data_IF_453708520087
#
_entry.id   IF_453708520087
#
_cell.length_a   1.000
_cell.length_b   1.000
_cell.length_c   1.000
_cell.angle_alpha   90.00
_cell.angle_beta   90.00
_cell.angle_gamma   90.00
#
_symmetry.space_group_name_H-M   'P 1'
#
loop_
_entity.id
_entity.type
_entity.pdbx_description
1 polymer ?
#
# COMPACT_ATOMS: atom_id res chain seq x y z
N UNK A 1 -13.36 -3.69 -9.84
CA UNK A 1 -12.30 -5.31 -9.63
C UNK A 1 -11.47 -5.30 -11.09
N UNK A 2 -12.02 -6.08 -12.05
CA UNK A 2 -12.11 -6.70 -13.09
C UNK A 2 -11.30 -5.64 -14.01
N UNK A 3 -11.55 -4.32 -14.11
CA UNK A 3 -11.31 -3.16 -15.30
C UNK A 3 -10.27 -2.26 -14.36
N UNK A 4 -10.19 -2.18 -13.09
CA UNK A 4 -9.13 -1.34 -12.03
C UNK A 4 -7.42 -2.37 -12.35
N UNK A 5 -8.16 -3.66 -12.26
CA UNK A 5 -6.88 -4.51 -11.97
C UNK A 5 -6.17 -4.26 -13.27
N UNK A 6 -7.36 -4.80 -14.42
CA UNK A 6 -6.40 -4.53 -15.82
C UNK A 6 -5.69 -3.21 -15.84
N UNK A 7 -5.80 -2.34 -15.79
CA UNK A 7 -5.42 -1.13 -15.78
C UNK A 7 -4.16 -0.67 -15.23
N UNK A 8 -4.27 -1.45 -13.76
CA UNK A 8 -3.24 -1.25 -12.56
C UNK A 8 -2.09 -2.12 -13.53
N UNK A 9 -1.82 -3.34 -13.76
CA UNK A 9 -0.96 -4.16 -14.07
C UNK A 9 -0.58 -3.54 -15.82
N UNK A 10 -1.02 -3.30 -16.50
CA UNK A 10 -0.68 -2.21 -17.79
C UNK A 10 0.23 -1.21 -16.95
N UNK A 11 -0.55 -0.27 -16.68
CA UNK A 11 0.59 0.67 -15.74
C UNK A 11 1.68 0.32 -15.02
N UNK A 12 1.56 -1.20 -14.13
CA UNK A 12 3.21 -1.51 -13.28
C UNK A 12 4.22 -1.71 -14.47
N UNK A 13 3.63 -2.54 -15.74
CA UNK A 13 4.49 -2.60 -16.66
C UNK A 13 5.39 -1.79 -17.91
N UNK A 14 4.67 -0.49 -18.14
CA UNK A 14 5.08 0.82 -18.31
C UNK A 14 5.93 1.39 -17.13
N UNK A 15 5.31 1.63 -16.14
CA UNK A 15 6.85 1.68 -15.11
C UNK A 15 7.72 1.33 -14.80
N UNK A 16 8.05 -0.28 -14.82
CA UNK A 16 9.19 -1.26 -15.04
C UNK A 16 9.83 -0.88 -16.51
N UNK A 17 9.12 -0.31 -17.48
CA UNK A 17 9.83 -0.22 -18.48
C UNK A 17 10.18 1.19 -18.27
N UNK A 18 10.15 1.97 -17.63
CA UNK A 18 10.72 3.40 -17.54
C UNK A 18 11.92 3.25 -16.12
N UNK A 19 12.35 2.18 -15.94
CA UNK A 19 13.44 2.15 -14.92
C UNK A 19 12.66 1.99 -13.15
N UNK A 20 10.93 2.09 -13.20
CA UNK A 20 10.62 2.10 -12.05
C UNK A 20 9.83 1.22 -11.13
N UNK A 21 10.24 0.63 -9.71
CA UNK A 21 9.27 -0.46 -9.49
C UNK A 21 8.41 -0.03 -8.81
N UNK A 22 7.44 -1.07 -9.86
CA UNK A 22 5.83 -0.96 -9.04
C UNK A 22 5.72 -1.83 -7.82
N UNK A 23 5.13 -1.16 -6.79
CA UNK A 23 4.59 -1.29 -5.52
C UNK A 23 2.94 -1.56 -5.22
N UNK A 24 2.94 -2.77 -4.71
CA UNK A 24 1.69 -2.96 -4.26
C UNK A 24 1.53 -3.13 -2.72
N UNK A 25 0.94 -1.75 -2.61
CA UNK A 25 1.23 -1.00 -1.54
C UNK A 25 0.73 0.39 -0.46
N UNK A 26 1.10 1.06 0.28
CA UNK A 26 0.23 2.08 0.46
C UNK A 26 1.48 2.84 1.16
N UNK A 27 1.65 3.93 0.27
CA UNK A 27 2.34 5.23 0.89
C UNK A 27 1.65 6.61 1.66
N UNK A 28 2.24 6.98 3.00
CA UNK A 28 1.25 7.85 3.69
C UNK A 28 2.55 9.04 3.72
N UNK A 29 2.63 9.94 3.95
CA UNK A 29 3.00 11.05 4.87
C UNK A 29 2.70 11.51 6.32
N UNK A 30 3.21 10.99 7.05
CA UNK A 30 2.65 11.50 8.26
C UNK A 30 3.69 12.64 8.94
N UNK A 31 2.55 13.41 9.65
CA UNK A 31 3.10 14.83 10.27
C UNK A 31 3.02 14.51 11.85
N UNK A 32 3.75 15.05 12.72
CA UNK A 32 3.65 15.03 13.88
C UNK A 32 3.37 16.27 14.54
N UNK A 33 2.79 16.12 15.77
CA UNK A 33 2.70 17.52 16.44
C UNK A 33 3.44 18.26 16.61
N UNK A 34 5.00 17.44 16.97
CA UNK A 34 6.47 18.09 16.82
C UNK A 34 6.80 18.40 15.95
N UNK A 35 5.77 18.72 15.12
CA UNK A 35 6.37 18.92 13.36
C UNK A 35 7.28 18.08 12.56
N UNK A 36 7.87 16.82 13.24
CA UNK A 36 8.57 16.02 12.65
C UNK A 36 7.83 15.49 11.60
N UNK A 37 8.25 14.71 10.42
CA UNK A 37 7.22 14.39 9.21
C UNK A 37 8.22 12.77 8.86
N UNK A 38 7.86 11.96 8.53
CA UNK A 38 8.15 11.25 7.81
C UNK A 38 7.29 10.33 6.86
N UNK A 39 7.76 9.94 5.49
CA UNK A 39 6.97 9.26 4.37
C UNK A 39 7.26 8.02 4.65
N UNK A 40 6.14 7.01 4.77
CA UNK A 40 6.28 5.80 5.61
C UNK A 40 5.60 4.79 3.77
N UNK A 41 6.12 4.02 3.27
CA UNK A 41 5.67 2.87 2.70
C UNK A 41 5.39 1.45 2.88
N UNK A 42 4.21 1.05 2.96
CA UNK A 42 4.02 -0.34 3.50
C UNK A 42 3.48 -1.57 2.61
N UNK A 43 4.40 -2.21 2.11
CA UNK A 43 3.96 -3.31 0.70
C UNK A 43 3.79 -4.76 1.60
N UNK A 44 2.72 -5.43 1.20
CA UNK A 44 2.30 -6.54 1.79
C UNK A 44 0.68 -6.96 0.35
N UNK A 45 0.70 -7.83 0.28
CA UNK A 45 -0.03 -8.57 -0.75
C UNK A 45 -1.90 -8.11 0.08
N UNK A 46 -3.09 -8.30 -0.96
CA UNK A 46 -4.17 -8.39 -0.49
C UNK A 46 -4.20 -8.74 0.62
N UNK A 47 -5.03 -8.17 1.71
CA UNK A 47 -4.88 -8.83 3.00
C UNK A 47 -4.17 -9.19 3.80
N UNK A 48 -2.80 -8.57 3.52
CA UNK A 48 -2.00 -8.34 4.51
C UNK A 48 -2.05 -7.16 6.00
N UNK A 49 -2.62 -6.96 5.98
CA UNK A 49 -3.26 -5.09 6.92
C UNK A 49 -2.70 -3.63 6.68
N UNK A 50 -2.30 -3.66 5.56
CA UNK A 50 -1.88 -2.74 5.01
C UNK A 50 -2.65 -1.07 4.86
N UNK A 51 -4.06 -1.85 4.75
CA UNK A 51 -5.18 -0.66 5.28
C UNK A 51 -5.72 -0.48 6.29
N UNK A 52 -5.81 -1.36 7.30
CA UNK A 52 -5.44 -1.48 8.59
C UNK A 52 -4.70 -0.47 9.09
N UNK A 53 -3.69 -0.76 8.77
CA UNK A 53 -2.55 -0.23 9.52
C UNK A 53 -2.83 1.10 9.50
N UNK A 54 -2.96 2.14 7.73
CA UNK A 54 -3.46 3.31 7.38
C UNK A 54 -4.43 3.86 8.68
N UNK A 55 -5.31 3.42 8.51
CA UNK A 55 -6.79 3.65 9.39
C UNK A 55 -6.34 3.52 11.47
N UNK A 56 -5.55 2.49 11.42
CA UNK A 56 -4.83 2.80 12.98
C UNK A 56 -4.13 4.21 12.78
N UNK A 57 -3.46 4.64 12.06
CA UNK A 57 -2.85 6.07 12.08
C UNK A 57 -3.61 6.83 11.91
N UNK A 58 -4.67 6.87 11.55
CA UNK A 58 -6.25 7.93 11.46
C UNK A 58 -6.47 7.55 12.77
N UNK A 59 -6.78 7.26 13.18
CA UNK A 59 -7.44 7.19 14.92
C UNK A 59 -6.54 7.69 15.65
N UNK A 60 -4.77 7.05 15.73
CA UNK A 60 -3.77 7.65 16.85
C UNK A 60 -3.81 9.50 16.37
N UNK A 61 -4.57 9.51 15.07
CA UNK A 61 -4.06 10.95 14.53
C UNK A 61 -4.68 12.47 15.86
N UNK A 62 -5.80 11.69 16.50
CA UNK A 62 -6.46 12.39 17.51
C UNK A 62 -4.90 12.94 18.37
N UNK A 63 -4.66 12.37 18.96
CA UNK A 63 -3.36 12.10 20.09
C UNK A 63 -2.08 12.92 19.34
N UNK A 64 -1.41 12.19 18.28
CA UNK A 64 0.29 12.74 18.26
C UNK A 64 -0.06 12.81 16.95
N UNK A 65 -0.42 13.13 15.92
CA UNK A 65 -0.71 13.31 14.22
C UNK A 65 -1.17 14.56 13.52
N UNK A 66 -0.30 15.52 13.31
CA UNK A 66 -0.98 16.86 13.18
C UNK A 66 -1.66 16.48 11.80
N UNK A 67 -1.18 16.24 11.10
CA UNK A 67 -1.90 16.18 9.65
C UNK A 67 -1.20 13.95 8.61
N UNK A 68 -2.31 13.83 8.21
CA UNK A 68 -1.35 12.58 7.10
C UNK A 68 -2.74 13.02 5.98
N UNK A 69 -1.51 12.46 5.42
CA UNK A 69 -1.68 12.48 3.71
C UNK A 69 -1.48 11.31 2.65
N UNK A 70 -2.58 10.87 2.60
CA UNK A 70 -2.41 9.43 1.69
C UNK A 70 -1.43 9.38 -0.09
N UNK A 71 -0.51 9.05 -0.46
CA UNK A 71 -0.57 9.36 -1.51
C UNK A 71 -0.65 7.95 -2.45
N UNK A 72 -0.77 6.97 -1.90
CA UNK A 72 -1.59 5.93 -2.74
C UNK A 72 -1.83 4.74 -1.22
N UNK A 73 -2.96 3.98 -1.53
CA UNK A 73 -3.71 2.90 -0.62
C UNK A 73 -3.55 1.59 -1.41
N UNK A 74 -3.65 1.40 -2.44
CA UNK A 74 -3.18 0.30 -3.04
C UNK A 74 -2.11 0.06 -3.98
N UNK A 75 -1.39 0.93 -5.32
CA UNK A 75 -0.52 0.95 -6.00
C UNK A 75 0.45 1.84 -5.62
N UNK A 76 1.56 2.44 -5.89
CA UNK A 76 2.60 3.10 -6.63
C UNK A 76 3.90 2.50 -7.03
N UNK A 77 4.54 3.87 -7.28
CA UNK A 77 5.94 3.26 -7.90
C UNK A 77 7.35 3.55 -7.20
N UNK A 78 8.35 3.18 -7.24
CA UNK A 78 9.55 3.84 -6.54
C UNK A 78 10.29 4.03 -7.81
N UNK A 79 10.94 5.03 -7.82
CA UNK A 79 12.16 5.27 -8.55
C UNK A 79 13.57 5.74 -7.64
N UNK A 80 14.40 5.89 -8.21
CA UNK A 80 15.86 5.58 -7.68
C UNK A 80 16.11 7.26 -8.81
N UNK A 81 16.39 8.29 -8.37
CA UNK A 81 16.48 9.50 -8.39
C UNK A 81 18.71 9.85 -8.23
N UNK A 82 18.97 10.50 -8.94
CA UNK A 82 20.47 10.92 -9.37
C UNK A 82 21.62 11.12 -7.80
N UNK A 83 20.75 11.34 -6.87
CA UNK A 83 21.84 11.56 -5.67
C UNK A 83 21.68 9.75 -4.74
N UNK A 84 20.98 9.21 -5.24
CA UNK A 84 20.60 7.52 -4.70
C UNK A 84 19.22 8.24 -3.79
N UNK A 85 18.42 9.07 -3.88
CA UNK A 85 17.41 9.28 -2.95
C UNK A 85 16.44 8.15 -3.88
N UNK A 86 15.39 7.89 -2.80
CA UNK A 86 14.31 7.18 -3.35
C UNK A 86 13.05 7.80 -3.31
N UNK A 87 12.20 8.38 -4.36
CA UNK A 87 10.99 8.46 -4.68
C UNK A 87 9.62 7.71 -4.70
N UNK A 88 8.65 7.88 -4.19
CA UNK A 88 7.64 7.04 -4.33
C UNK A 88 6.68 7.85 -5.07
N UNK A 89 5.84 7.60 -6.15
CA UNK A 89 4.63 7.76 -6.77
C UNK A 89 3.66 7.43 -6.61
N UNK A 90 2.47 7.82 -6.63
CA UNK A 90 1.10 6.92 -6.34
C UNK A 90 0.59 6.92 -8.20
N UNK A 91 -0.58 5.95 -7.89
CA UNK A 91 -1.21 5.74 -9.64
C UNK A 91 -2.48 5.62 -9.45
N UNK A 92 -3.18 6.33 -8.31
CA UNK A 92 -4.85 6.28 -8.01
C UNK A 92 -5.11 7.11 -7.21
N UNK A 93 -6.08 7.89 -7.27
CA UNK A 93 -7.19 9.27 -6.81
C UNK A 93 -7.89 8.74 -5.62
N UNK A 94 -8.37 7.52 -5.94
CA UNK A 94 -9.40 7.18 -4.84
C UNK A 94 -9.31 5.91 -4.78
N UNK A 95 -9.69 5.67 -3.30
CA UNK A 95 -9.87 3.78 -3.17
C UNK A 95 -11.33 3.25 -3.75
N UNK A 96 -11.40 1.78 -4.06
CA UNK A 96 -11.87 1.25 -4.02
C UNK A 96 -12.63 0.16 -2.99
N UNK A 97 -13.34 0.27 -1.51
CA UNK A 97 -13.39 -0.47 -0.51
C UNK A 97 -14.71 -0.81 -0.48
N UNK A 98 -15.02 -1.72 0.27
CA UNK A 98 -16.21 -2.42 0.99
C UNK A 98 -17.08 -1.08 2.13
N UNK A 99 -18.48 -0.77 1.38
CA UNK A 99 -19.14 -0.06 2.25
C UNK A 99 -19.15 -0.27 3.71
N UNK A 100 -18.86 -1.98 4.36
CA UNK A 100 -18.56 -2.69 5.45
C UNK A 100 -17.38 -2.17 6.36
N UNK A 101 -16.42 -2.20 5.18
CA UNK A 101 -14.92 -1.53 5.68
C UNK A 101 -14.69 -0.02 6.09
N UNK A 102 -15.57 0.37 5.92
CA UNK A 102 -15.53 1.84 6.10
C UNK A 102 -15.89 2.38 7.53
N UNK A 103 -14.81 3.17 8.33
CA UNK A 103 -15.14 3.81 9.78
C UNK A 103 -16.34 4.83 9.29
N UNK A 104 -17.45 4.80 10.80
CA UNK A 104 -18.86 5.76 10.01
C UNK A 104 -18.22 7.36 10.10
N UNK A 105 -17.15 7.67 10.87
CA UNK A 105 -16.74 9.39 10.78
C UNK A 105 -15.98 9.58 9.61
N UNK A 106 -14.97 8.76 8.84
CA UNK A 106 -14.41 8.88 7.26
C UNK A 106 -15.57 8.51 6.59
N UNK A 107 -16.68 7.85 6.99
CA UNK A 107 -17.66 7.76 5.44
C UNK A 107 -18.34 8.87 5.58
N UNK A 108 -18.94 9.56 6.32
CA UNK A 108 -19.89 10.61 6.75
C UNK A 108 -18.71 12.16 5.64
N UNK A 109 -17.75 12.41 6.23
CA UNK A 109 -16.66 13.08 5.26
C UNK A 109 -16.44 13.54 4.08
N UNK A 110 -16.93 11.97 3.50
CA UNK A 110 -16.37 12.17 1.81
C UNK A 110 -18.06 11.32 1.33
N UNK A 111 -19.06 11.10 1.80
CA UNK A 111 -20.08 10.54 0.79
C UNK A 111 -20.43 11.37 0.37
N UNK A 112 -20.69 12.75 0.17
CA UNK A 112 -21.39 13.63 -0.45
C UNK A 112 -20.52 13.68 -1.85
N UNK A 113 -18.78 13.25 -1.93
CA UNK A 113 -18.21 12.89 -2.82
C UNK A 113 -18.11 11.71 -3.47
N UNK A 114 -18.93 10.36 -2.81
CA UNK A 114 -18.66 9.25 -2.50
C UNK A 114 -19.40 8.22 -4.00
N UNK A 115 -19.40 7.63 -5.03
CA UNK A 115 -19.99 6.60 -5.74
C UNK A 115 -20.20 5.27 -4.77
N UNK A 116 -21.54 4.89 -4.43
CA UNK A 116 -21.82 3.79 -3.83
C UNK A 116 -22.68 2.97 -4.87
N UNK A 117 -22.00 1.75 -4.86
CA UNK A 117 -22.45 1.04 -5.79
C UNK A 117 -23.16 -0.49 -5.12
N UNK A 118 -24.57 -0.88 -5.70
CA UNK A 118 -25.10 -2.21 -5.30
C UNK A 118 -25.35 -1.88 -3.10
N UNK A 119 -26.12 -1.09 -3.19
CA UNK A 119 -25.65 -0.87 -1.35
C UNK A 119 -26.78 -2.01 -0.88
N UNK A 120 -27.51 -2.65 -1.75
CA UNK A 120 -28.44 -3.36 -1.00
C UNK A 120 -27.76 -5.10 -0.90
N UNK A 121 -26.07 -5.12 -1.67
CA UNK A 121 -25.89 -6.84 -1.88
C UNK A 121 -24.78 -6.44 -0.10
N UNK A 122 -24.83 -7.70 0.02
CA UNK A 122 -23.31 -8.13 1.36
C UNK A 122 -22.25 -7.51 0.78
N UNK A 123 -22.02 -7.52 -0.67
CA UNK A 123 -20.40 -6.87 -1.18
C UNK A 123 -20.70 -5.45 -1.78
N UNK A 124 -21.24 -4.62 -1.29
CA UNK A 124 -21.48 -3.43 -1.42
C UNK A 124 -20.01 -2.88 -1.27
N UNK A 125 -19.71 -1.72 -2.55
CA UNK A 125 -18.46 -1.27 -2.29
C UNK A 125 -18.66 0.35 -2.92
N UNK A 126 -17.66 1.36 -2.74
CA UNK A 126 -17.78 3.10 -2.41
C UNK A 126 -16.80 2.85 -3.14
N UNK A 127 -17.19 3.81 -3.99
CA UNK A 127 -15.56 4.60 -4.71
C UNK A 127 -15.77 6.33 -4.00
N UNK A 128 -14.38 6.34 -3.39
CA UNK A 128 -14.15 7.77 -2.17
C UNK A 128 -13.12 8.13 -2.73
N UNK A 129 -12.46 9.52 -2.72
CA UNK A 129 -11.68 10.26 -3.23
C UNK A 129 -10.97 9.83 -1.98
N UNK A 130 -9.71 9.81 -2.34
CA UNK A 130 -8.32 9.68 -1.30
C UNK A 130 -6.95 10.76 -1.29
N UNK A 131 -7.07 11.13 -2.54
CA UNK A 131 -5.91 12.44 -2.85
C UNK A 131 -6.05 13.25 -4.65
N UNK A 132 -5.48 14.12 -4.40
CA UNK A 132 -5.26 14.45 -5.75
C UNK A 132 -4.72 13.93 -6.35
N UNK A 133 -4.38 14.46 -8.02
CA UNK A 133 -4.09 14.20 -8.82
C UNK A 133 -1.96 14.62 -8.61
N UNK A 134 -2.16 16.08 -7.47
CA UNK A 134 -0.37 16.65 -7.42
C UNK A 134 -0.33 15.33 -6.69
N UNK A 135 -1.04 15.59 -5.47
CA UNK A 135 -0.28 14.55 -4.81
C UNK A 135 0.46 13.18 -5.50
N UNK A 136 -0.52 12.44 -6.35
CA UNK A 136 0.21 11.02 -7.04
C UNK A 136 1.29 11.39 -7.55
N UNK A 137 1.14 12.53 -8.31
CA UNK A 137 2.54 12.72 -9.34
C UNK A 137 3.52 13.52 -8.81
N UNK A 138 3.70 14.20 -7.21
CA UNK A 138 4.73 15.05 -7.46
C UNK A 138 5.98 14.07 -6.97
N UNK A 139 6.34 12.68 -6.24
CA UNK A 139 7.01 12.27 -5.87
C UNK A 139 7.31 12.73 -4.49
N UNK A 140 7.43 11.58 -3.70
CA UNK A 140 7.74 11.56 -2.08
C UNK A 140 8.98 10.96 -1.82
N UNK A 141 10.11 11.51 -1.24
CA UNK A 141 10.97 10.78 -0.30
C UNK A 141 10.65 9.52 0.35
N UNK A 142 10.98 8.68 -0.07
CA UNK A 142 10.64 7.25 1.24
C UNK A 142 11.54 7.21 2.71
N UNK A 143 11.19 7.89 3.80
CA UNK A 143 12.23 7.62 4.80
C UNK A 143 11.94 5.99 5.31
N UNK A 144 10.69 5.45 4.97
CA UNK A 144 10.56 4.43 5.57
C UNK A 144 9.84 3.19 4.83
N UNK A 145 10.35 2.07 4.50
CA UNK A 145 9.74 1.09 3.50
C UNK A 145 9.79 -0.33 4.55
N UNK A 146 8.50 -0.36 4.72
CA UNK A 146 8.37 -1.78 5.58
C UNK A 146 7.43 -2.99 4.64
N UNK A 147 7.54 -3.98 5.12
CA UNK A 147 6.84 -5.34 4.56
C UNK A 147 5.55 -5.64 5.97
N UNK A 148 4.56 -5.94 5.52
CA UNK A 148 3.88 -6.35 6.42
C UNK A 148 3.56 -7.68 6.41
N UNK A 149 3.72 -8.46 7.73
CA UNK A 149 3.93 -9.73 7.69
C UNK A 149 2.45 -9.73 8.62
N UNK A 150 1.89 -10.85 8.21
CA UNK A 150 0.37 -11.05 8.75
C UNK A 150 1.02 -13.13 9.03
N UNK A 151 1.87 -13.43 9.25
CA UNK A 151 1.93 -15.19 8.61
C UNK A 151 2.66 -15.14 10.44
N UNK A 152 3.58 -14.44 11.25
CA UNK A 152 4.09 -14.66 12.65
C UNK A 152 3.27 -14.14 13.82
N UNK A 153 3.34 -14.94 14.60
CA UNK A 153 2.82 -13.83 15.61
C UNK A 153 3.59 -13.25 16.45
N UNK A 154 3.47 -12.24 17.00
CA UNK A 154 4.42 -11.47 17.95
C UNK A 154 4.64 -11.59 19.10
N UNK A 155 5.99 -12.21 18.73
CA UNK A 155 6.37 -12.79 20.42
C UNK A 155 8.13 -12.15 20.87
N UNK A 156 8.35 -12.44 22.00
CA UNK A 156 9.84 -12.20 21.76
C UNK A 156 10.96 -12.39 21.00
N UNK A 157 10.73 -13.66 19.71
CA UNK A 157 11.60 -13.96 18.91
C UNK A 157 11.06 -12.86 17.35
N UNK A 158 10.00 -12.45 17.40
CA UNK A 158 9.28 -12.27 16.42
C UNK A 158 8.39 -10.23 16.75
N UNK A 159 9.22 -9.35 17.05
CA UNK A 159 9.12 -8.15 17.42
C UNK A 159 7.92 -7.47 16.87
N UNK A 160 6.96 -6.60 17.01
CA UNK A 160 6.15 -6.13 16.12
C UNK A 160 6.71 -5.15 14.95
N UNK A 161 8.11 -5.05 15.49
CA UNK A 161 9.19 -4.03 14.44
C UNK A 161 10.89 -5.07 14.30
N UNK A 162 10.44 -5.42 13.08
CA UNK A 162 11.87 -5.99 12.76
C UNK A 162 12.80 -5.00 11.87
N UNK A 163 13.72 -4.68 12.51
CA UNK A 163 14.88 -4.27 10.84
C UNK A 163 15.95 -5.00 10.67
N UNK A 164 15.98 -4.77 9.30
CA UNK A 164 16.63 -5.78 8.26
C UNK A 164 18.46 -5.07 8.23
N UNK A 165 18.83 -6.25 8.63
CA UNK A 165 20.97 -5.68 8.48
C UNK A 165 21.49 -5.61 6.76
N UNK A 166 20.87 -6.21 6.23
CA UNK A 166 21.16 -6.26 4.82
C UNK A 166 19.73 -5.94 3.86
N UNK A 167 20.78 -5.79 2.62
CA UNK A 167 19.93 -6.05 1.60
C UNK A 167 19.60 -6.89 1.16
N UNK A 168 20.19 -7.91 0.93
CA UNK A 168 20.29 -9.20 0.72
C UNK A 168 18.86 -9.93 1.60
N UNK A 169 18.99 -9.98 2.81
CA UNK A 169 18.05 -10.65 3.92
C UNK A 169 16.93 -9.92 3.24
N UNK A 170 16.75 -8.30 3.37
CA UNK A 170 15.65 -8.02 3.18
C UNK A 170 14.67 -8.38 1.51
N UNK A 171 15.78 -8.19 0.66
CA UNK A 171 15.05 -9.12 -0.59
C UNK A 171 14.58 -10.32 -0.62
N UNK A 172 15.55 -11.02 0.06
CA UNK A 172 14.49 -12.90 0.52
C UNK A 172 13.70 -12.43 0.89
N UNK A 173 12.81 -11.89 1.90
CA UNK A 173 11.56 -11.83 2.01
C UNK A 173 10.68 -10.84 1.39
N UNK A 174 11.02 -9.16 0.95
CA UNK A 174 10.35 -9.16 -0.37
C UNK A 174 10.31 -9.70 -1.61
N UNK A 175 11.02 -10.59 -1.86
CA UNK A 175 11.23 -11.48 -3.03
C UNK A 175 9.90 -12.94 -2.79
N UNK A 176 10.20 -13.28 -1.65
CA UNK A 176 9.01 -14.23 -1.00
C UNK A 176 7.70 -14.17 -1.13
N UNK A 177 7.19 -12.13 -0.46
CA UNK A 177 6.24 -11.82 -0.87
C UNK A 177 5.00 -12.82 -0.14
N UNK A 178 5.33 -12.81 0.88
CA UNK A 178 4.47 -14.22 1.55
C UNK A 178 3.53 -13.43 2.95
N UNK A 179 2.43 -14.02 2.48
CA UNK A 179 1.09 -13.68 4.19
C UNK A 179 0.44 -14.68 4.09
N UNK A 180 -0.47 -14.57 4.90
CA UNK A 180 -1.56 -15.45 5.55
C UNK A 180 -2.66 -14.68 4.91
N UNK A 181 -3.52 -16.19 4.17
CA UNK A 181 -4.17 -15.33 3.28
C UNK A 181 -5.77 -15.63 4.31
N UNK A 182 -6.07 -13.93 5.02
CA UNK A 182 -7.43 -13.79 5.30
C UNK A 182 -9.04 -14.74 5.46
N UNK A 183 -8.88 -15.90 4.49
CA UNK A 183 -10.18 -16.33 3.58
C UNK A 183 -11.22 -15.93 3.01
N UNK A 184 -10.89 -14.71 2.94
CA UNK A 184 -11.84 -13.26 1.92
C UNK A 184 -11.67 -13.44 0.52
N UNK A 185 -10.41 -14.40 0.51
CA UNK A 185 -10.32 -15.06 -1.05
C UNK A 185 -10.30 -16.31 -1.54
N UNK A 186 -10.34 -16.89 -2.67
CA UNK A 186 -10.50 -18.43 -3.02
C UNK A 186 -9.52 -19.14 -2.15
N UNK A 187 -8.24 -18.75 -1.76
CA UNK A 187 -7.02 -18.82 -0.91
C UNK A 187 -6.72 -19.01 0.34
N UNK A 188 -6.17 -20.28 0.49
CA UNK A 188 -6.28 -20.50 2.56
C UNK A 188 -4.10 -21.06 2.78
N UNK A 189 -4.33 -21.22 3.39
CA UNK A 189 -3.01 -20.77 4.33
C UNK A 189 -1.94 -19.98 3.67
N UNK A 190 -0.54 -20.29 3.87
CA UNK A 190 0.37 -19.22 3.43
C UNK A 190 0.06 -19.17 2.05
N UNK A 191 0.31 -17.86 1.31
CA UNK A 191 0.41 -17.78 -0.22
C UNK A 191 1.45 -16.59 -0.53
N UNK A 192 2.30 -16.88 -1.41
CA UNK A 192 3.50 -16.10 -1.59
C UNK A 192 3.37 -15.69 -2.98
N UNK A 193 3.54 -14.55 -3.30
CA UNK A 193 4.01 -13.59 -4.57
C UNK A 193 4.75 -12.76 -4.82
N UNK A 194 5.31 -12.54 -6.25
CA UNK A 194 6.68 -11.66 -6.19
C UNK A 194 6.89 -10.58 -5.72
N UNK A 195 7.55 -10.43 -5.02
CA UNK A 195 7.30 -8.75 -4.49
C UNK A 195 6.22 -8.17 -3.81
N UNK A 196 5.28 -9.30 -3.50
CA UNK A 196 3.81 -9.05 -2.97
C UNK A 196 3.01 -8.29 -3.75
N UNK A 197 3.48 -8.33 -4.94
CA UNK A 197 3.01 -7.97 -6.25
C UNK A 197 2.25 -8.74 -7.20
N UNK A 198 1.28 -9.36 -7.08
CA UNK A 198 0.36 -9.88 -8.54
C UNK A 198 0.02 -9.28 -10.19
N UNK A 199 1.09 -7.68 -10.13
CA UNK A 199 0.52 -7.44 -11.38
C UNK A 199 1.40 -6.84 -12.02
N UNK A 200 1.75 -7.58 -12.32
CA UNK A 200 3.43 -7.80 -13.67
C UNK A 200 4.52 -8.16 -13.26
N UNK A 201 5.08 -7.74 -11.74
CA UNK A 201 6.44 -7.79 -11.79
C UNK A 201 6.86 -9.44 -11.89
N UNK A 202 6.24 -10.58 -11.87
CA UNK A 202 6.34 -12.17 -11.76
C UNK A 202 6.99 -11.97 -13.31
N UNK A 203 6.06 -11.34 -14.45
CA UNK A 203 6.29 -11.59 -16.05
C UNK A 203 7.43 -10.75 -16.00
N UNK A 204 8.18 -9.88 -15.35
CA UNK A 204 9.41 -9.49 -16.19
C UNK A 204 10.34 -8.92 -14.88
N UNK A 205 10.42 -10.46 -14.21
CA UNK A 205 11.72 -10.42 -13.95
C UNK A 205 12.92 -10.16 -14.27
N UNK A 206 13.06 -10.00 -15.01
CA UNK A 206 14.80 -9.58 -16.04
C UNK A 206 15.04 -7.87 -15.67
N UNK A 207 13.83 -7.28 -16.18
CA UNK A 207 13.72 -6.40 -15.37
C UNK A 207 14.04 -5.42 -14.01
N UNK A 208 13.76 -6.48 -13.27
CA UNK A 208 13.54 -6.27 -11.57
C UNK A 208 14.57 -6.78 -11.06
N UNK A 209 15.76 -7.74 -11.72
CA UNK A 209 16.63 -8.16 -11.27
C UNK A 209 17.79 -7.31 -11.03
N UNK A 210 17.77 -6.66 -9.82
CA UNK A 210 19.27 -6.28 -9.31
C UNK A 210 20.12 -7.21 -9.27
#
# INVERSE_FOLDING_TARGET
GYIKKMILTLHNIVMMKRGRLPVHGAMVRICLKSKKSANLVIVGDTGAGKSESIEAFRVLAEENIRDMAIVYDDMGSLEIINDGEIKGYGTEMGAFVRLDDLQPGYAFGVIDRSIIMSPHRINARAVIPITTLQEVLKGYKVDYFLYANNYEEVDDSHPIFEEFFSAEEALVVFREGARLAKGTTTEKGLVRSYFANIFGPIQYKELLSL
#
